data_IF_288300286118
#
_entry.id   IF_288300286118
#
_cell.length_a   1.000
_cell.length_b   1.000
_cell.length_c   1.000
_cell.angle_alpha   90.00
_cell.angle_beta   90.00
_cell.angle_gamma   90.00
#
_symmetry.space_group_name_H-M   'P 1'
#
loop_
_entity.id
_entity.type
_entity.pdbx_description
1 polymer ?
#
# COMPACT_ATOMS: atom_id res chain seq x y z
N UNK A 1 21.59 15.48 -13.37
CA UNK A 1 22.22 17.01 -12.13
C UNK A 1 23.06 16.63 -11.39
N UNK A 2 24.61 16.90 -11.46
CA UNK A 2 25.18 17.06 -10.52
C UNK A 2 25.30 17.92 -9.55
N UNK A 3 24.99 17.84 -8.15
CA UNK A 3 25.44 18.13 -6.70
C UNK A 3 26.40 18.94 -6.91
N UNK A 4 26.95 20.06 -6.52
CA UNK A 4 28.05 20.49 -6.55
C UNK A 4 27.73 20.92 -4.77
N UNK A 5 28.08 20.44 -3.73
CA UNK A 5 28.09 20.53 -2.34
C UNK A 5 29.09 22.00 -2.27
N UNK A 6 29.10 23.40 -2.29
CA UNK A 6 28.89 24.57 -1.60
C UNK A 6 29.87 24.30 -0.01
N UNK A 7 30.95 23.78 0.33
CA UNK A 7 30.97 23.54 1.43
C UNK A 7 31.73 25.25 1.88
N UNK A 8 30.50 25.84 2.20
CA UNK A 8 30.32 27.42 3.02
C UNK A 8 31.09 27.28 4.50
N UNK A 9 32.19 27.52 5.08
CA UNK A 9 32.59 27.32 6.50
C UNK A 9 31.24 28.52 7.25
N UNK A 10 30.52 28.34 7.71
CA UNK A 10 30.19 29.48 8.81
C UNK A 10 30.36 28.89 10.26
N UNK A 11 31.24 30.12 10.77
CA UNK A 11 31.60 30.51 12.17
C UNK A 11 30.59 31.16 12.92
N UNK A 12 30.40 30.58 14.54
CA UNK A 12 29.69 31.17 15.25
C UNK A 12 30.00 32.97 15.21
N UNK A 13 30.77 33.29 14.77
CA UNK A 13 31.04 34.88 15.31
C UNK A 13 30.53 35.59 14.49
N UNK A 14 29.61 35.10 13.21
CA UNK A 14 28.84 36.07 12.55
C UNK A 14 27.88 36.52 13.10
N UNK A 15 27.20 35.74 14.25
CA UNK A 15 26.01 35.38 14.80
C UNK A 15 25.67 36.04 16.26
N UNK A 16 26.60 37.22 16.31
CA UNK A 16 26.77 37.56 17.92
C UNK A 16 26.09 38.72 18.14
N UNK A 17 25.43 39.02 19.39
CA UNK A 17 24.74 40.16 19.82
C UNK A 17 25.64 41.55 19.90
N UNK A 18 25.05 42.40 18.98
CA UNK A 18 26.04 43.59 19.31
C UNK A 18 26.39 44.21 20.93
N UNK A 19 25.26 44.26 21.32
CA UNK A 19 24.96 44.32 22.97
C UNK A 19 25.57 43.66 23.58
N UNK A 20 25.51 42.24 23.83
CA UNK A 20 26.32 41.46 25.19
C UNK A 20 27.84 40.68 24.37
N UNK A 21 28.08 40.91 22.95
CA UNK A 21 28.97 40.53 22.04
C UNK A 21 29.12 38.98 22.59
N UNK A 22 28.05 37.97 22.72
CA UNK A 22 27.53 36.72 23.20
C UNK A 22 26.79 36.48 21.69
N UNK A 23 27.05 34.71 21.81
CA UNK A 23 25.94 34.22 20.56
C UNK A 23 24.51 34.66 20.74
N UNK A 24 23.51 35.08 20.14
CA UNK A 24 22.32 35.48 20.04
C UNK A 24 21.02 34.16 20.36
N UNK A 25 20.84 34.64 21.72
CA UNK A 25 19.87 34.29 22.53
C UNK A 25 18.69 34.68 22.49
N UNK A 26 17.97 33.79 22.25
CA UNK A 26 16.25 34.00 21.79
C UNK A 26 16.15 35.70 20.65
N UNK A 27 17.02 35.10 19.57
CA UNK A 27 16.91 36.42 18.65
C UNK A 27 15.49 36.78 18.34
N UNK A 28 15.67 38.21 18.31
CA UNK A 28 14.53 39.33 17.97
C UNK A 28 15.47 40.52 16.89
N UNK A 29 14.27 40.53 15.72
CA UNK A 29 14.86 41.63 14.51
C UNK A 29 14.66 42.51 14.55
N UNK A 30 14.99 43.82 14.55
CA UNK A 30 14.41 45.32 14.55
C UNK A 30 13.94 45.84 12.98
N UNK A 31 12.97 46.83 13.20
CA UNK A 31 12.49 47.06 11.17
C UNK A 31 14.02 47.85 10.51
N UNK A 32 14.76 47.78 11.48
CA UNK A 32 16.03 47.92 10.67
C UNK A 32 17.31 47.33 10.06
N UNK A 33 16.30 46.09 10.15
CA UNK A 33 17.13 44.50 10.02
C UNK A 33 18.09 43.80 10.43
N UNK A 34 18.41 44.88 12.16
CA UNK A 34 19.66 44.23 13.45
C UNK A 34 18.82 43.47 13.82
N UNK A 35 19.51 42.35 14.62
CA UNK A 35 19.46 41.26 15.16
C UNK A 35 19.97 41.42 16.99
N UNK A 36 18.73 40.85 17.80
CA UNK A 36 19.65 40.94 19.01
C UNK A 36 19.42 40.25 19.96
N UNK A 37 19.79 40.00 21.15
CA UNK A 37 18.93 39.14 22.15
C UNK A 37 17.54 39.54 22.57
N UNK A 38 16.85 39.72 22.62
CA UNK A 38 15.64 39.98 23.42
C UNK A 38 16.21 40.22 24.53
N UNK A 39 16.41 39.81 25.43
CA UNK A 39 16.14 40.48 26.49
C UNK A 39 17.46 41.98 26.44
N UNK A 40 18.37 41.84 25.64
CA UNK A 40 19.38 42.90 25.01
C UNK A 40 18.91 44.26 25.11
N UNK A 41 17.94 44.06 23.90
CA UNK A 41 17.58 44.90 22.96
C UNK A 41 15.83 45.39 23.84
N UNK A 42 15.50 44.75 24.60
CA UNK A 42 14.17 45.27 25.59
C UNK A 42 15.21 45.70 26.69
N UNK A 43 15.92 45.69 27.61
CA UNK A 43 16.89 46.24 28.28
C UNK A 43 17.03 47.61 27.89
N UNK A 44 17.79 48.02 26.89
CA UNK A 44 18.19 48.72 26.29
C UNK A 44 16.77 50.22 25.82
N UNK A 45 15.96 49.69 25.29
CA UNK A 45 14.75 50.60 25.29
C UNK A 45 14.07 50.67 26.56
N UNK A 46 14.18 50.05 27.48
CA UNK A 46 13.56 49.81 28.91
C UNK A 46 14.27 51.33 29.69
N UNK A 47 15.42 51.33 29.08
CA UNK A 47 16.39 52.33 29.91
C UNK A 47 16.05 53.61 28.99
N UNK A 48 15.26 53.93 27.87
CA UNK A 48 15.21 54.51 27.38
C UNK A 48 13.39 55.18 26.54
N UNK A 49 12.52 54.19 27.59
CA UNK A 49 11.10 54.30 27.77
C UNK A 49 10.59 56.09 28.23
N UNK A 50 11.77 56.34 29.16
CA UNK A 50 11.54 58.03 29.58
C UNK A 50 11.52 58.68 28.90
N UNK A 51 12.14 58.56 27.82
CA UNK A 51 12.05 60.22 26.26
C UNK A 51 11.26 59.33 25.64
N UNK A 52 10.32 58.24 25.15
CA UNK A 52 9.45 58.04 24.55
C UNK A 52 9.92 57.52 22.25
N UNK A 53 11.05 57.84 23.01
CA UNK A 53 11.97 57.40 21.06
C UNK A 53 12.90 56.17 21.58
N UNK A 54 12.55 55.86 21.08
CA UNK A 54 13.81 53.71 20.97
C UNK A 54 14.79 53.78 20.11
N UNK A 55 15.63 53.71 20.30
CA UNK A 55 16.94 53.59 19.18
C UNK A 55 17.21 52.19 18.87
N UNK A 56 17.90 51.96 17.40
CA UNK A 56 18.44 50.71 17.51
C UNK A 56 20.36 50.99 17.53
N UNK A 57 20.57 50.29 18.78
CA UNK A 57 22.22 50.31 19.04
C UNK A 57 23.30 50.15 18.33
N UNK A 58 22.91 49.67 17.10
CA UNK A 58 23.84 49.46 15.86
C UNK A 58 23.73 50.43 14.84
N UNK A 59 22.87 50.83 14.86
CA UNK A 59 22.75 51.94 13.50
C UNK A 59 22.01 53.11 13.93
N UNK A 60 21.54 53.75 15.46
CA UNK A 60 21.21 54.46 16.05
C UNK A 60 19.75 55.18 15.16
N UNK A 61 19.28 54.33 14.00
CA UNK A 61 17.70 54.43 13.54
C UNK A 61 16.67 54.44 14.76
N UNK A 62 15.84 55.53 14.59
CA UNK A 62 14.48 55.89 15.63
C UNK A 62 13.41 55.51 15.12
N UNK A 63 12.57 55.11 16.39
CA UNK A 63 11.59 54.33 16.35
C UNK A 63 10.26 54.85 17.52
N UNK A 64 9.27 55.25 16.62
CA UNK A 64 8.08 55.77 17.81
C UNK A 64 6.56 55.65 16.58
N UNK A 65 5.99 54.74 17.53
CA UNK A 65 6.30 53.93 18.70
C UNK A 65 7.18 52.77 19.49
N UNK A 66 7.36 52.56 20.41
CA UNK A 66 7.96 50.76 20.56
C UNK A 66 7.66 49.88 19.86
N UNK A 67 8.86 49.38 18.81
CA UNK A 67 8.30 48.49 18.08
C UNK A 67 8.24 47.03 18.60
N UNK A 68 6.74 46.12 17.97
CA UNK A 68 6.74 44.96 18.83
C UNK A 68 7.52 43.73 18.28
N UNK A 69 8.52 43.20 18.91
CA UNK A 69 9.79 42.15 18.58
C UNK A 69 9.07 41.04 18.46
N UNK A 70 9.05 40.26 17.69
CA UNK A 70 9.02 38.90 17.61
C UNK A 70 10.32 37.90 17.31
N UNK A 71 9.93 36.91 18.10
CA UNK A 71 11.07 35.75 18.39
C UNK A 71 11.60 35.81 15.93
N UNK A 72 12.62 35.48 16.06
CA UNK A 72 13.36 35.27 14.62
C UNK A 72 13.76 34.10 15.09
N UNK A 73 12.60 32.79 14.57
CA UNK A 73 13.00 31.55 14.48
C UNK A 73 14.03 30.78 13.45
N UNK A 74 14.20 31.69 12.54
CA UNK A 74 15.12 30.99 11.63
C UNK A 74 16.93 31.28 12.23
N UNK A 75 16.82 32.39 12.58
CA UNK A 75 17.96 32.73 13.47
C UNK A 75 18.00 31.90 14.83
N UNK A 76 17.79 31.75 15.31
CA UNK A 76 17.22 30.74 16.50
C UNK A 76 17.49 28.95 15.44
N UNK A 77 17.40 28.63 14.56
CA UNK A 77 17.82 27.40 14.61
C UNK A 77 19.22 27.58 13.88
N UNK A 78 19.68 28.19 13.00
CA UNK A 78 20.67 28.51 12.47
C UNK A 78 21.90 28.86 13.62
N UNK A 79 21.72 29.29 14.68
CA UNK A 79 22.24 29.66 16.32
C UNK A 79 22.70 28.34 16.45
N UNK A 80 21.71 27.57 17.17
CA UNK A 80 21.72 26.16 18.10
C UNK A 80 21.97 25.14 17.00
N UNK A 81 21.95 25.20 15.48
CA UNK A 81 22.74 23.88 14.93
C UNK A 81 24.52 24.78 14.50
N UNK A 82 24.73 25.84 14.77
CA UNK A 82 25.86 25.88 14.52
C UNK A 82 26.85 25.79 16.10
N UNK A 83 26.11 26.08 17.05
CA UNK A 83 26.78 26.27 18.22
C UNK A 83 26.91 24.62 18.47
N UNK A 84 25.87 23.32 18.52
CA UNK A 84 25.74 21.90 18.10
C UNK A 84 27.13 21.72 17.44
N UNK A 85 27.62 22.02 16.31
CA UNK A 85 28.77 21.88 15.52
C UNK A 85 30.09 22.04 15.75
N UNK A 86 29.88 23.24 17.29
CA UNK A 86 31.12 24.06 17.63
C UNK A 86 31.95 22.75 18.74
N UNK A 87 30.54 23.01 19.13
CA UNK A 87 30.64 21.86 20.41
C UNK A 87 31.12 20.33 20.25
N UNK A 88 30.68 20.34 18.56
CA UNK A 88 31.56 18.97 18.92
C UNK A 88 33.02 19.00 18.01
N UNK A 89 33.19 20.10 17.94
CA UNK A 89 34.91 20.70 17.27
C UNK A 89 35.92 20.41 18.74
N UNK A 90 35.30 21.36 20.01
CA UNK A 90 36.30 21.71 21.12
C UNK A 90 36.36 21.69 22.30
N UNK A 91 35.57 19.90 22.09
CA UNK A 91 35.99 19.02 23.62
C UNK A 91 36.68 18.53 22.87
N UNK A 92 37.93 18.77 24.84
CA UNK A 92 38.90 18.16 24.70
C UNK A 92 38.98 16.11 24.65
N UNK A 93 37.77 15.84 24.83
CA UNK A 93 37.19 13.96 24.64
C UNK A 93 37.73 13.48 23.13
N UNK A 94 38.08 14.41 22.39
CA UNK A 94 38.52 13.66 21.31
C UNK A 94 40.20 13.43 21.14
N UNK A 95 40.81 13.50 22.22
CA UNK A 95 42.39 12.96 22.32
C UNK A 95 42.16 11.78 23.11
N UNK A 96 41.21 11.34 23.52
CA UNK A 96 40.71 9.95 24.04
C UNK A 96 40.03 8.56 22.83
N UNK A 97 40.48 7.41 23.11
CA UNK A 97 39.98 6.24 22.84
C UNK A 97 38.84 6.14 22.70
N UNK A 98 37.99 6.13 21.66
CA UNK A 98 36.50 5.90 21.77
C UNK A 98 36.12 4.23 21.39
N UNK A 99 34.97 3.68 20.65
CA UNK A 99 34.95 2.45 20.31
C UNK A 99 35.48 2.47 18.60
N UNK A 100 36.20 1.63 18.49
CA UNK A 100 36.45 1.79 17.04
C UNK A 100 37.94 2.63 16.31
N UNK A 101 38.01 3.59 17.33
CA UNK A 101 39.37 3.94 17.54
C UNK A 101 40.83 3.34 17.91
N UNK A 102 41.53 3.51 16.87
CA UNK A 102 43.48 2.85 16.99
C UNK A 102 44.05 3.52 18.57
N UNK A 103 44.41 2.89 19.70
CA UNK A 103 44.64 3.33 20.69
C UNK A 103 46.45 3.40 19.94
N UNK A 104 46.71 4.32 20.63
CA UNK A 104 48.24 4.30 20.90
C UNK A 104 49.18 3.54 21.76
N UNK A 105 50.24 3.37 21.11
CA UNK A 105 51.11 2.00 22.06
C UNK A 105 51.97 2.82 23.02
N UNK A 106 52.46 4.07 22.72
CA UNK A 106 53.19 4.50 23.92
C UNK A 106 53.07 5.62 24.88
N UNK A 107 51.52 5.58 25.27
CA UNK A 107 50.90 5.97 26.10
C UNK A 107 51.66 4.83 27.32
N UNK A 108 52.01 5.77 28.24
CA UNK A 108 51.79 4.70 29.43
C UNK A 108 50.64 4.58 30.82
N UNK A 109 49.88 5.74 30.38
CA UNK A 109 48.09 5.45 30.83
C UNK A 109 46.69 5.84 30.19
N UNK A 110 46.15 6.31 30.21
CA UNK A 110 44.95 6.29 29.75
C UNK A 110 45.44 6.44 28.38
N UNK A 111 44.89 5.27 26.88
CA UNK A 111 45.36 5.32 26.12
C UNK A 111 45.02 6.94 24.74
N UNK A 112 45.62 7.36 24.11
CA UNK A 112 45.31 8.15 23.58
C UNK A 112 44.98 7.97 22.03
N UNK A 113 43.64 8.28 20.83
CA UNK A 113 43.90 8.18 19.78
C UNK A 113 44.90 8.63 19.01
N UNK A 114 45.58 7.05 18.14
CA UNK A 114 46.77 6.78 17.64
C UNK A 114 45.95 7.70 15.87
N UNK A 115 46.92 8.55 15.56
CA UNK A 115 46.84 9.35 14.64
C UNK A 115 47.29 8.61 13.20
N UNK A 116 48.33 7.89 13.18
CA UNK A 116 48.95 7.11 12.69
C UNK A 116 49.82 6.34 13.31
N UNK A 117 49.92 5.32 12.09
CA UNK A 117 50.93 3.63 12.61
C UNK A 117 52.28 4.09 11.45
N UNK A 118 53.51 3.47 12.49
CA UNK A 118 54.78 4.03 11.36
C UNK A 118 54.60 2.36 11.89
N UNK A 119 55.11 2.34 10.18
CA UNK A 119 55.48 0.88 9.69
C UNK A 119 57.12 0.49 9.89
N UNK A 120 58.04 1.21 10.70
CA UNK A 120 59.16 0.64 10.94
C UNK A 120 58.92 0.64 12.51
N UNK A 121 58.58 1.05 13.13
CA UNK A 121 58.32 1.44 14.29
C UNK A 121 57.40 -0.15 14.82
N UNK A 122 56.34 0.10 13.88
CA UNK A 122 55.20 -1.09 14.22
C UNK A 122 54.42 -1.02 15.23
N UNK A 123 53.86 0.68 15.40
CA UNK A 123 53.84 0.85 16.16
C UNK A 123 52.98 2.48 15.80
N UNK A 124 51.27 2.36 16.66
CA UNK A 124 50.31 3.33 16.60
C UNK A 124 50.87 4.43 17.76
N UNK A 125 50.78 6.30 17.36
CA UNK A 125 50.84 6.74 17.86
C UNK A 125 50.00 8.35 18.00
N UNK A 126 49.41 8.83 19.18
CA UNK A 126 48.98 9.58 19.20
C UNK A 126 49.67 11.05 18.92
N UNK A 127 49.06 12.35 18.14
CA UNK A 127 49.83 13.97 18.25
C UNK A 127 51.27 13.83 18.60
N UNK A 128 50.76 13.80 20.04
CA UNK A 128 52.11 13.96 21.32
C UNK A 128 53.21 12.78 20.78
N UNK A 129 52.69 11.39 20.26
CA UNK A 129 54.47 10.32 20.25
C UNK A 129 54.34 10.52 18.73
N UNK A 130 53.61 11.17 17.97
CA UNK A 130 53.91 11.22 16.87
C UNK A 130 55.06 12.51 16.29
N UNK A 131 55.41 13.56 17.56
CA UNK A 131 56.28 14.54 17.39
C UNK A 131 57.85 14.14 16.88
N UNK A 132 58.38 12.67 17.68
CA UNK A 132 59.58 12.75 17.76
C UNK A 132 59.93 12.02 15.61
N UNK A 133 59.09 11.87 15.23
CA UNK A 133 59.25 11.23 14.02
C UNK A 133 59.09 12.30 13.16
N UNK A 134 58.47 13.43 13.35
CA UNK A 134 58.70 14.69 12.35
C UNK A 134 60.39 15.66 12.97
N UNK A 135 60.59 15.81 14.35
CA UNK A 135 61.77 16.72 14.50
C UNK A 135 62.84 15.83 14.78
N UNK A 136 62.92 14.60 14.75
CA UNK A 136 64.10 13.94 15.27
C UNK A 136 64.96 13.43 13.83
N UNK A 137 65.60 13.50 13.59
CA UNK A 137 66.43 13.25 12.60
C UNK A 137 66.75 11.69 12.09
N UNK A 138 66.67 11.06 13.70
CA UNK A 138 66.68 9.25 13.25
C UNK A 138 65.21 9.02 12.90
N UNK A 139 64.10 9.68 13.34
CA UNK A 139 62.53 8.98 12.64
C UNK A 139 61.87 9.65 11.98
N UNK A 140 62.52 10.75 11.11
CA UNK A 140 62.12 11.42 9.94
C UNK A 140 61.96 10.79 9.10
N UNK A 141 63.15 9.62 8.77
CA UNK A 141 62.81 8.88 7.61
C UNK A 141 61.31 7.82 7.67
N UNK A 142 60.82 7.49 8.71
CA UNK A 142 59.84 6.45 8.90
C UNK A 142 58.85 6.53 8.35
N UNK A 143 58.36 5.39 7.68
CA UNK A 143 57.22 5.68 6.96
C UNK A 143 55.82 5.72 7.60
N UNK A 144 54.94 7.05 7.52
CA UNK A 144 53.82 6.90 8.32
C UNK A 144 52.97 6.28 7.78
N UNK A 145 51.61 5.53 7.89
CA UNK A 145 50.56 5.61 7.23
C UNK A 145 49.58 5.86 8.56
N UNK A 146 48.14 6.21 7.99
CA UNK A 146 46.59 6.61 8.71
C UNK A 146 47.20 4.97 10.01
N UNK A 147 46.72 5.76 10.96
CA UNK A 147 46.20 4.78 12.01
C UNK A 147 45.57 3.29 11.60
N UNK A 148 45.82 2.71 12.18
CA UNK A 148 45.32 0.60 11.78
C UNK A 148 45.22 -0.30 12.46
N UNK A 149 43.95 -0.50 13.59
CA UNK A 149 44.12 -1.40 14.02
C UNK A 149 44.76 -3.01 13.59
N UNK A 150 44.68 -2.93 12.96
CA UNK A 150 44.84 -4.42 12.33
C UNK A 150 46.15 -4.67 11.61
N UNK A 151 47.17 -3.62 12.34
CA UNK A 151 48.56 -3.09 11.64
C UNK A 151 49.81 -4.30 11.59
N UNK A 152 49.56 -4.96 12.51
CA UNK A 152 50.04 -6.67 12.66
C UNK A 152 49.97 -7.27 12.06
N UNK A 153 48.51 -7.76 11.26
CA UNK A 153 48.01 -8.01 10.31
C UNK A 153 48.59 -7.92 8.65
N UNK A 154 48.79 -7.03 8.25
CA UNK A 154 49.69 -6.19 7.29
C UNK A 154 51.14 -6.52 7.67
N UNK A 155 51.69 -6.88 8.41
CA UNK A 155 53.14 -7.28 8.62
C UNK A 155 53.43 -9.01 8.25
N UNK A 156 54.52 -8.89 7.60
CA UNK A 156 54.83 -10.84 7.15
C UNK A 156 55.13 -11.36 8.28
N UNK A 157 54.43 -12.77 8.58
CA UNK A 157 55.11 -13.13 10.03
C UNK A 157 56.48 -13.76 9.81
N UNK A 158 57.15 -13.84 8.98
CA UNK A 158 58.53 -14.29 8.48
C UNK A 158 59.41 -13.38 8.62
N UNK A 159 59.07 -12.16 7.77
CA UNK A 159 60.48 -11.54 7.69
C UNK A 159 60.28 -9.84 8.31
N UNK A 160 59.26 -9.92 8.99
CA UNK A 160 58.49 -8.36 10.10
C UNK A 160 58.51 -6.87 8.20
N UNK A 161 58.31 -7.69 7.53
CA UNK A 161 58.35 -6.33 6.41
C UNK A 161 56.41 -6.20 5.94
N UNK A 162 56.51 -5.15 5.64
CA UNK A 162 54.83 -4.94 5.00
C UNK A 162 54.66 -5.56 3.97
N UNK A 163 53.61 -6.30 3.90
CA UNK A 163 52.88 -7.12 2.50
C UNK A 163 52.08 -6.00 1.55
N UNK A 164 52.56 -5.92 1.04
CA UNK A 164 52.57 -4.33 -0.27
C UNK A 164 52.51 -5.28 -1.68
N UNK A 165 52.49 -6.45 -1.63
CA UNK A 165 52.06 -7.62 -2.91
C UNK A 165 51.20 -8.58 -2.51
N UNK A 166 50.21 -8.66 -3.60
CA UNK A 166 49.26 -9.68 -3.60
C UNK A 166 49.81 -10.64 -4.93
N UNK A 167 49.82 -12.57 -4.04
CA UNK A 167 50.39 -13.21 -5.18
C UNK A 167 48.68 -13.65 -5.49
N UNK A 168 48.57 -13.42 -6.81
CA UNK A 168 47.17 -14.22 -7.47
C UNK A 168 47.37 -15.73 -7.87
N UNK A 169 48.49 -16.62 -7.73
CA UNK A 169 48.63 -17.70 -7.89
C UNK A 169 48.46 -18.62 -6.41
N UNK A 170 48.47 -18.08 -5.43
CA UNK A 170 48.20 -18.45 -3.99
C UNK A 170 47.13 -17.88 -2.90
N UNK A 171 46.02 -16.44 -3.76
CA UNK A 171 45.08 -15.62 -3.41
C UNK A 171 45.67 -14.93 -2.04
N UNK A 172 46.86 -14.10 -1.67
CA UNK A 172 47.95 -14.22 -0.37
C UNK A 172 48.02 -12.76 -0.61
N UNK A 173 48.69 -12.40 0.13
CA UNK A 173 49.12 -11.03 0.71
C UNK A 173 50.95 -11.28 1.12
N UNK A 174 51.74 -11.30 0.32
CA UNK A 174 53.47 -11.28 0.73
C UNK A 174 53.87 -10.02 0.94
N UNK A 175 55.60 -10.07 1.17
CA UNK A 175 56.32 -8.99 1.56
C UNK A 175 57.14 -9.33 0.32
N UNK A 176 58.05 -8.68 -0.11
CA UNK A 176 59.02 -8.35 -1.45
C UNK A 176 59.68 -9.13 -0.75
N UNK A 177 60.27 -10.18 0.27
CA UNK A 177 61.58 -11.37 0.06
C UNK A 177 60.82 -12.43 0.39
N UNK A 178 59.39 -12.67 0.44
CA UNK A 178 58.45 -13.83 0.18
C UNK A 178 58.52 -13.59 -1.17
N UNK A 179 58.39 -13.08 -2.27
CA UNK A 179 58.80 -12.96 -3.89
C UNK A 179 59.99 -14.39 -4.54
N UNK A 180 60.97 -13.42 -3.73
CA UNK A 180 62.45 -13.85 -4.18
C UNK A 180 62.49 -15.33 -3.18
N UNK A 181 61.99 -15.81 -2.13
CA UNK A 181 62.08 -17.15 -1.86
C UNK A 181 60.98 -18.07 -1.68
N UNK A 182 59.90 -17.91 -1.46
CA UNK A 182 58.67 -18.90 -0.98
C UNK A 182 57.90 -18.99 -2.39
N UNK A 183 57.69 -17.57 -3.18
CA UNK A 183 56.97 -17.46 -4.16
C UNK A 183 57.15 -16.99 -5.44
N UNK A 184 58.50 -17.70 -5.70
CA UNK A 184 59.47 -17.37 -6.70
C UNK A 184 58.60 -17.93 -8.07
N UNK A 185 58.73 -17.40 -8.93
CA UNK A 185 57.73 -17.89 -10.53
C UNK A 185 56.38 -17.70 -10.19
N UNK A 186 55.74 -17.36 -9.20
CA UNK A 186 53.80 -16.76 -9.02
C UNK A 186 53.94 -15.96 -9.44
N UNK A 187 52.70 -15.45 -10.47
CA UNK A 187 51.95 -14.09 -10.54
C UNK A 187 52.14 -13.37 -9.17
N UNK A 188 52.24 -12.33 -9.22
CA UNK A 188 52.83 -11.09 -8.44
C UNK A 188 52.00 -10.14 -8.80
N UNK A 189 51.41 -9.07 -8.31
CA UNK A 189 51.20 -8.05 -8.28
C UNK A 189 51.11 -6.58 -6.77
N UNK A 190 51.70 -5.57 -7.06
CA UNK A 190 51.11 -4.90 -5.95
C UNK A 190 49.82 -5.07 -5.52
N UNK A 191 49.57 -4.56 -4.49
CA UNK A 191 48.10 -4.94 -3.84
C UNK A 191 47.39 -3.74 -4.77
N UNK A 192 47.78 -2.30 -4.58
CA UNK A 192 46.99 -1.43 -5.68
C UNK A 192 46.88 -1.51 -6.71
N UNK A 193 47.85 -2.60 -7.54
CA UNK A 193 47.31 -2.22 -9.15
C UNK A 193 45.98 -3.56 -8.64
N UNK A 194 45.97 -4.55 -8.15
CA UNK A 194 45.16 -5.94 -7.65
C UNK A 194 43.92 -4.98 -7.42
N UNK A 195 43.98 -4.19 -6.10
CA UNK A 195 42.55 -3.65 -6.11
C UNK A 195 41.84 -2.79 -7.02
N UNK A 196 42.35 -2.12 -7.68
CA UNK A 196 42.37 -1.16 -9.15
C UNK A 196 41.34 -2.23 -9.91
N UNK A 197 42.03 -3.17 -10.12
CA UNK A 197 41.45 -4.28 -11.01
C UNK A 197 40.63 -5.13 -10.77
N UNK A 198 40.28 -5.55 -9.52
CA UNK A 198 38.86 -5.94 -8.51
C UNK A 198 38.03 -5.30 -8.07
N UNK A 199 38.28 -3.73 -7.93
CA UNK A 199 37.32 -2.68 -8.50
C UNK A 199 36.45 -1.99 -9.31
N UNK A 200 37.24 -2.69 -10.22
CA UNK A 200 36.53 -2.48 -12.30
C UNK A 200 35.81 -3.79 -12.21
N UNK A 201 36.34 -5.04 -11.85
CA UNK A 201 34.76 -5.83 -11.84
C UNK A 201 33.95 -6.03 -10.83
N UNK A 202 34.25 -5.52 -9.89
CA UNK A 202 33.16 -5.26 -9.24
C UNK A 202 32.24 -4.09 -9.67
N UNK A 203 32.45 -2.79 -10.27
CA UNK A 203 31.38 -2.25 -10.58
C UNK A 203 30.83 -2.98 -11.83
N UNK A 204 31.62 -3.99 -13.03
CA UNK A 204 30.67 -4.41 -14.33
C UNK A 204 30.10 -5.50 -13.39
N UNK A 205 29.76 -6.11 -12.40
CA UNK A 205 28.96 -6.84 -12.04
C UNK A 205 27.94 -6.53 -10.86
N UNK A 206 28.00 -5.30 -10.30
CA UNK A 206 27.07 -3.97 -9.87
C UNK A 206 26.25 -3.69 -11.28
N UNK A 207 27.20 -3.12 -12.05
CA UNK A 207 26.16 -2.61 -13.41
C UNK A 207 24.76 -4.33 -13.81
N UNK A 208 26.03 -5.01 -14.21
CA UNK A 208 24.78 -6.60 -14.36
C UNK A 208 23.83 -6.79 -13.43
N UNK A 209 23.94 -6.74 -12.36
CA UNK A 209 22.60 -6.58 -11.21
C UNK A 209 21.58 -6.00 -11.72
N UNK A 210 22.03 -4.43 -11.63
CA UNK A 210 21.13 -3.55 -11.79
C UNK A 210 20.34 -3.61 -12.90
N UNK A 211 20.95 -4.17 -13.83
CA UNK A 211 19.99 -5.06 -15.17
C UNK A 211 19.23 -6.13 -14.87
N UNK A 212 19.74 -7.09 -14.17
CA UNK A 212 18.88 -8.00 -13.77
C UNK A 212 17.67 -7.56 -12.84
N UNK A 213 17.67 -6.87 -11.74
CA UNK A 213 16.95 -6.32 -10.98
C UNK A 213 15.63 -5.30 -11.98
N UNK A 214 16.33 -4.32 -12.52
CA UNK A 214 14.80 -3.96 -13.51
C UNK A 214 14.22 -4.33 -14.94
N UNK A 215 15.24 -5.67 -15.20
CA UNK A 215 13.76 -6.69 -15.80
C UNK A 215 13.50 -7.47 -14.95
N UNK A 216 13.26 -7.56 -13.76
CA UNK A 216 12.72 -8.42 -12.96
C UNK A 216 11.72 -7.78 -12.46
N UNK A 217 12.08 -6.47 -12.29
CA UNK A 217 11.14 -4.89 -11.95
C UNK A 217 10.04 -5.28 -12.84
N UNK A 218 10.07 -5.10 -14.30
CA UNK A 218 9.53 -4.86 -15.53
C UNK A 218 8.40 -6.38 -15.63
N UNK A 219 9.17 -7.49 -15.45
CA UNK A 219 8.08 -8.56 -15.02
C UNK A 219 7.25 -8.65 -14.68
N UNK A 220 7.66 -8.10 -12.97
CA UNK A 220 6.36 -8.28 -12.15
C UNK A 220 5.55 -7.10 -12.36
N UNK A 221 5.48 -6.08 -13.19
CA UNK A 221 4.50 -5.23 -13.34
C UNK A 221 3.69 -6.19 -14.84
N UNK A 222 3.85 -6.39 -15.37
CA UNK A 222 3.48 -6.99 -16.54
C UNK A 222 2.65 -8.62 -15.63
N UNK A 223 2.86 -9.09 -14.84
CA UNK A 223 2.55 -10.26 -14.27
C UNK A 223 1.20 -9.98 -13.46
N UNK A 224 1.53 -8.43 -12.55
CA UNK A 224 -0.09 -8.06 -11.97
C UNK A 224 -0.78 -7.64 -12.76
N UNK A 225 -0.07 -6.48 -14.16
CA UNK A 225 -1.16 -6.19 -14.95
C UNK A 225 -2.38 -7.93 -15.42
N UNK A 226 -1.64 -8.46 -15.61
CA UNK A 226 -1.95 -10.19 -16.10
C UNK A 226 -2.95 -10.56 -15.36
N UNK A 227 -2.70 -10.70 -13.92
CA UNK A 227 -3.99 -11.26 -12.39
C UNK A 227 -4.81 -10.31 -12.82
N UNK A 228 -4.94 -8.88 -12.98
CA UNK A 228 -5.34 -8.06 -12.93
C UNK A 228 -6.69 -8.19 -13.83
N UNK A 229 -6.57 -8.62 -15.10
CA UNK A 229 -7.48 -8.57 -16.38
C UNK A 229 -7.92 -10.24 -16.16
N UNK A 230 -6.97 -11.52 -15.56
CA UNK A 230 -7.91 -12.25 -15.68
C UNK A 230 -9.05 -12.17 -14.49
N UNK A 231 -8.71 -11.55 -13.32
CA UNK A 231 -9.89 -11.18 -12.43
C UNK A 231 -11.10 -10.94 -13.27
N UNK A 232 -10.60 -9.28 -13.66
CA UNK A 232 -11.89 -8.87 -14.98
C UNK A 232 -12.45 -10.14 -15.52
N UNK A 233 -12.11 -10.57 -16.22
CA UNK A 233 -12.23 -11.31 -17.26
C UNK A 233 -13.53 -12.79 -16.91
N UNK A 234 -12.63 -13.29 -15.62
CA UNK A 234 -13.02 -14.12 -14.58
C UNK A 234 -14.87 -13.58 -14.02
N UNK A 235 -14.70 -12.75 -13.81
CA UNK A 235 -15.73 -11.77 -13.28
C UNK A 235 -17.08 -11.77 -14.52
N UNK A 236 -16.73 -10.99 -15.66
CA UNK A 236 -17.20 -11.32 -16.61
C UNK A 236 -17.83 -12.15 -17.19
N UNK A 237 -17.31 -13.34 -17.17
CA UNK A 237 -17.71 -14.82 -17.38
C UNK A 237 -18.72 -15.16 -15.83
N UNK A 238 -18.47 -14.65 -15.10
CA UNK A 238 -19.70 -15.42 -13.72
C UNK A 238 -21.19 -14.27 -14.12
N UNK A 239 -20.46 -12.67 -14.33
CA UNK A 239 -21.85 -12.26 -14.89
C UNK A 239 -23.13 -12.55 -15.97
N UNK A 240 -22.39 -13.02 -16.96
CA UNK A 240 -22.97 -13.34 -18.24
C UNK A 240 -23.07 -14.47 -18.03
N UNK A 241 -22.48 -15.38 -17.10
CA UNK A 241 -23.23 -16.68 -16.97
C UNK A 241 -24.49 -16.38 -16.10
N UNK A 242 -24.44 -15.87 -14.86
CA UNK A 242 -25.99 -15.49 -14.09
C UNK A 242 -26.60 -14.82 -14.91
N UNK A 243 -26.49 -13.59 -15.81
CA UNK A 243 -27.99 -13.09 -17.12
C UNK A 243 -28.73 -14.44 -17.59
N UNK A 244 -27.11 -15.47 -18.27
CA UNK A 244 -28.08 -16.21 -18.90
C UNK A 244 -29.46 -17.32 -18.70
N UNK A 245 -28.01 -17.52 -17.03
CA UNK A 245 -29.14 -18.64 -15.99
C UNK A 245 -31.05 -17.59 -15.56
N UNK A 246 -30.68 -16.29 -15.43
CA UNK A 246 -31.56 -15.63 -14.94
C UNK A 246 -32.67 -15.04 -16.49
N UNK A 247 -32.30 -14.83 -17.25
CA UNK A 247 -33.20 -15.25 -18.62
C UNK A 247 -33.98 -16.40 -18.60
N UNK A 248 -33.08 -17.76 -18.89
CA UNK A 248 -33.62 -18.76 -18.62
C UNK A 248 -34.64 -19.11 -17.64
N UNK A 249 -34.27 -18.61 -16.43
CA UNK A 249 -35.27 -19.03 -15.52
C UNK A 249 -36.81 -17.92 -15.27
N UNK A 250 -36.30 -16.95 -15.93
CA UNK A 250 -37.34 -16.00 -16.20
C UNK A 250 -38.40 -16.84 -17.33
N UNK A 251 -38.01 -17.29 -18.24
CA UNK A 251 -38.57 -17.48 -19.59
C UNK A 251 -39.40 -19.11 -19.05
N UNK A 252 -38.68 -19.59 -18.02
CA UNK A 252 -39.65 -21.60 -17.58
C UNK A 252 -40.55 -20.70 -16.86
N UNK A 253 -40.30 -19.40 -15.55
CA UNK A 253 -41.41 -19.25 -15.39
C UNK A 253 -42.88 -19.22 -16.19
N UNK A 254 -42.32 -17.83 -17.18
CA UNK A 254 -43.25 -17.14 -17.90
C UNK A 254 -43.71 -18.50 -18.30
N UNK A 255 -43.54 -19.70 -18.88
CA UNK A 255 -44.17 -20.74 -19.65
C UNK A 255 -45.02 -21.95 -18.64
N UNK A 256 -44.12 -21.70 -17.29
CA UNK A 256 -44.60 -22.52 -16.33
C UNK A 256 -46.70 -21.80 -15.94
N UNK A 257 -46.22 -20.30 -15.77
CA UNK A 257 -47.35 -19.14 -15.69
C UNK A 257 -48.20 -19.71 -16.81
N UNK A 258 -48.41 -19.89 -18.14
CA UNK A 258 -48.77 -19.68 -19.67
C UNK A 258 -49.68 -21.13 -19.37
N UNK A 259 -49.12 -21.90 -18.86
CA UNK A 259 -49.50 -23.36 -18.95
C UNK A 259 -50.59 -23.41 -17.98
N UNK A 260 -50.54 -22.79 -16.65
CA UNK A 260 -51.06 -22.92 -15.29
C UNK A 260 -52.61 -22.32 -15.38
N UNK A 261 -52.29 -21.37 -16.55
CA UNK A 261 -53.29 -20.50 -16.81
C UNK A 261 -54.81 -21.36 -17.25
N UNK A 262 -53.73 -21.86 -19.33
CA UNK A 262 -54.16 -22.87 -19.50
C UNK A 262 -55.05 -24.06 -18.82
N UNK A 263 -54.52 -24.71 -18.02
CA UNK A 263 -55.47 -25.86 -17.13
C UNK A 263 -56.41 -25.05 -16.43
N UNK A 264 -56.49 -23.85 -15.80
CA UNK A 264 -57.51 -22.98 -15.05
C UNK A 264 -58.26 -22.67 -16.10
N UNK A 265 -58.06 -21.99 -17.10
CA UNK A 265 -59.41 -22.02 -18.15
C UNK A 265 -59.85 -23.17 -18.79
N UNK A 266 -59.52 -23.84 -18.82
CA UNK A 266 -60.19 -25.26 -19.25
C UNK A 266 -61.07 -25.87 -18.33
N UNK A 267 -60.44 -25.94 -16.92
CA UNK A 267 -60.68 -26.46 -15.94
C UNK A 267 -62.45 -25.65 -16.17
N UNK A 268 -62.82 -24.18 -15.81
CA UNK A 268 -63.64 -22.81 -15.35
C UNK A 268 -64.43 -23.26 -17.10
N UNK A 269 -64.22 -23.82 -18.04
CA UNK A 269 -64.79 -23.45 -19.18
C UNK A 269 -65.78 -25.03 -19.07
N UNK A 270 -65.38 -26.35 -18.82
CA UNK A 270 -65.89 -27.54 -18.29
C UNK A 270 -66.75 -27.68 -17.82
N UNK A 271 -66.19 -26.97 -16.34
CA UNK A 271 -67.24 -26.66 -14.94
C UNK A 271 -68.61 -26.33 -15.30
N UNK A 272 -68.55 -25.10 -16.28
CA UNK A 272 -69.47 -23.80 -16.16
C UNK A 272 -70.21 -25.00 -17.50
N UNK A 273 -69.48 -25.70 -18.29
CA UNK A 273 -70.59 -26.77 -19.07
C UNK A 273 -71.45 -27.60 -18.07
N UNK A 274 -70.37 -27.91 -17.27
CA UNK A 274 -71.56 -29.42 -16.17
C UNK A 274 -72.33 -28.79 -15.11
N UNK A 275 -72.35 -27.39 -15.32
CA UNK A 275 -73.04 -26.65 -14.38
C UNK A 275 -74.49 -26.15 -15.12
N UNK A 276 -74.41 -25.81 -15.94
CA UNK A 276 -75.02 -25.93 -16.91
C UNK A 276 -76.15 -26.89 -17.43
N UNK A 277 -75.41 -27.83 -17.53
CA UNK A 277 -76.51 -29.11 -17.91
C UNK A 277 -76.96 -29.97 -16.17
N UNK A 278 -76.18 -29.54 -15.43
CA UNK A 278 -76.55 -30.09 -14.23
C UNK A 278 -78.19 -29.10 -13.73
N UNK A 279 -78.15 -27.60 -13.96
CA UNK A 279 -79.34 -26.91 -13.67
C UNK A 279 -80.80 -27.51 -14.92
N UNK A 280 -80.26 -27.37 -16.05
CA UNK A 280 -80.89 -27.83 -17.11
C UNK A 280 -81.85 -29.19 -16.24
N UNK A 281 -81.23 -30.13 -15.87
CA UNK A 281 -81.45 -31.41 -15.54
C UNK A 281 -82.53 -31.38 -14.24
N UNK A 282 -81.99 -30.05 -13.73
CA UNK A 282 -82.82 -29.85 -11.98
C UNK A 282 -84.08 -29.42 -12.60
N UNK A 283 -84.24 -28.15 -13.65
CA UNK A 283 -85.23 -27.99 -14.17
C UNK A 283 -86.30 -28.96 -14.49
N UNK A 284 -85.75 -29.87 -15.65
CA UNK A 284 -86.89 -31.02 -15.87
C UNK A 284 -87.25 -31.69 -14.56
N UNK A 285 -86.51 -31.97 -13.70
CA UNK A 285 -87.05 -32.94 -12.45
C UNK A 285 -88.61 -32.00 -11.64
N UNK A 286 -87.64 -30.80 -11.96
CA UNK A 286 -89.21 -29.86 -11.33
C UNK A 286 -89.84 -29.91 -11.80
N UNK A 287 -89.65 -30.05 -13.51
CA UNK A 287 -91.00 -29.86 -14.16
C UNK A 287 -91.81 -31.17 -13.89
N UNK A 288 -91.05 -32.09 -13.97
CA UNK A 288 -92.02 -33.67 -14.15
C UNK A 288 -92.47 -33.73 -12.41
N UNK A 289 -92.57 -33.32 -11.84
CA UNK A 289 -92.35 -32.79 -10.03
C UNK A 289 -93.88 -32.30 -10.60
N UNK A 290 -93.97 -31.23 -10.81
CA UNK A 290 -94.73 -30.51 -10.88
C UNK A 290 -95.75 -30.95 -11.60
N UNK A 291 -95.53 -31.82 -12.81
CA UNK A 291 -96.57 -32.27 -13.53
C UNK A 291 -97.36 -33.54 -13.15
N UNK A 292 -96.46 -34.14 -11.87
CA UNK A 292 -97.08 -35.56 -11.28
C UNK A 292 -98.05 -35.23 -10.38
N UNK A 293 -97.96 -33.51 -9.66
CA UNK A 293 -98.47 -33.38 -8.56
C UNK A 293 -100.31 -32.89 -9.23
N UNK A 294 -99.81 -32.04 -10.59
CA UNK A 294 -100.62 -31.42 -11.35
C UNK A 294 -101.96 -32.96 -11.48
N UNK A 295 -101.47 -34.25 -12.10
CA UNK A 295 -101.58 -34.94 -12.32
C UNK A 295 -102.59 -35.86 -11.16
N UNK A 296 -102.08 -36.12 -10.56
CA UNK A 296 -102.69 -36.63 -9.09
C UNK A 296 -103.69 -35.35 -8.55
N UNK A 297 -103.65 -34.09 -8.50
CA UNK A 297 -104.81 -33.47 -8.72
C UNK A 297 -106.25 -33.33 -9.87
N UNK A 298 -105.61 -33.54 -10.82
CA UNK A 298 -106.74 -33.80 -12.11
C UNK A 298 -107.22 -35.29 -11.75
N UNK A 299 -107.06 -36.14 -11.06
CA UNK A 299 -107.30 -37.45 -10.62
C UNK A 299 -108.69 -37.75 -9.56
N UNK A 300 -108.12 -36.24 -8.78
CA UNK A 300 -109.02 -36.55 -7.97
C UNK A 300 -110.51 -35.44 -8.00
N UNK A 301 -110.86 -34.68 -9.04
CA UNK A 301 -111.90 -33.92 -9.82
C UNK A 301 -113.07 -34.69 -10.21
N UNK A 302 -114.14 -34.15 -9.55
CA UNK A 302 -115.30 -34.51 -9.54
C UNK A 302 -116.20 -34.04 -11.41
N UNK A 303 -115.26 -33.14 -12.04
CA UNK A 303 -116.04 -32.20 -13.32
C UNK A 303 -115.23 -33.52 -13.95
N UNK A 304 -116.03 -33.84 -14.72
CA UNK A 304 -115.40 -35.25 -15.74
C UNK A 304 -115.42 -34.09 -17.48
N UNK A 305 -115.88 -32.50 -17.34
CA UNK A 305 -115.62 -32.14 -18.70
C UNK A 305 -114.06 -31.19 -18.75
N UNK A 306 -113.76 -30.75 -17.57
CA UNK A 306 -112.33 -30.61 -17.13
C UNK A 306 -111.37 -31.58 -16.68
N UNK A 307 -111.48 -32.97 -16.56
CA UNK A 307 -111.00 -33.77 -16.52
C UNK A 307 -110.23 -34.08 -18.18
N UNK A 308 -111.53 -34.52 -19.34
CA UNK A 308 -111.13 -34.42 -20.46
C UNK A 308 -110.75 -33.71 -21.30
N UNK A 309 -110.85 -32.38 -20.74
CA UNK A 309 -109.93 -31.12 -21.31
C UNK A 309 -108.37 -30.88 -20.75
N UNK A 310 -108.08 -31.44 -19.90
CA UNK A 310 -107.41 -31.25 -19.48
C UNK A 310 -105.86 -32.24 -18.95
N UNK A 311 -106.43 -33.45 -19.54
CA UNK A 311 -105.54 -35.14 -19.83
C UNK A 311 -104.79 -34.87 -20.40
N UNK A 312 -105.04 -34.35 -21.83
CA UNK A 312 -104.15 -34.58 -23.19
C UNK A 312 -103.07 -33.70 -23.24
N UNK A 313 -103.47 -32.76 -22.47
CA UNK A 313 -102.19 -30.85 -22.25
C UNK A 313 -101.16 -31.99 -21.36
N UNK A 314 -101.41 -32.27 -20.17
CA UNK A 314 -100.64 -33.21 -19.48
C UNK A 314 -99.94 -34.40 -19.68
N UNK A 315 -100.43 -34.78 -20.22
CA UNK A 315 -99.72 -36.38 -21.06
C UNK A 315 -98.93 -36.30 -22.05
N UNK A 316 -98.96 -35.13 -22.80
CA UNK A 316 -97.76 -34.37 -23.68
C UNK A 316 -96.68 -34.02 -22.88
N UNK A 317 -95.64 -34.94 -23.12
CA UNK A 317 -94.27 -34.33 -22.22
C UNK A 317 -93.42 -33.98 -23.36
N UNK A 318 -93.03 -32.20 -23.48
CA UNK A 318 -92.02 -31.66 -24.09
C UNK A 318 -90.78 -32.11 -24.18
N UNK A 319 -90.18 -32.92 -24.34
CA UNK A 319 -88.66 -33.18 -24.64
C UNK A 319 -88.17 -34.56 -24.35
N UNK A 320 -89.28 -35.81 -24.31
CA UNK A 320 -88.79 -37.44 -24.35
C UNK A 320 -88.17 -37.65 -25.25
N UNK A 321 -88.84 -37.40 -26.62
CA UNK A 321 -88.19 -38.48 -27.64
C UNK A 321 -86.71 -37.78 -28.62
N UNK A 322 -86.52 -36.41 -28.17
CA UNK A 322 -85.00 -36.44 -28.90
C UNK A 322 -84.09 -35.88 -27.51
N UNK A 323 -84.20 -36.33 -26.01
CA UNK A 323 -83.23 -36.09 -25.21
C UNK A 323 -81.68 -37.38 -25.61
N UNK A 324 -80.42 -36.81 -26.28
CA UNK A 324 -79.64 -37.37 -26.39
C UNK A 324 -79.30 -38.20 -25.40
N UNK A 325 -79.25 -39.41 -25.22
CA UNK A 325 -78.76 -40.27 -24.06
C UNK A 325 -77.37 -39.41 -23.05
N UNK A 326 -77.28 -38.56 -22.67
CA UNK A 326 -76.24 -38.06 -21.80
C UNK A 326 -74.95 -38.93 -21.50
N UNK A 327 -74.15 -38.47 -22.06
CA UNK A 327 -72.75 -39.53 -21.87
C UNK A 327 -72.28 -38.60 -20.48
N UNK A 328 -72.39 -38.52 -19.69
CA UNK A 328 -71.56 -37.61 -18.59
C UNK A 328 -69.96 -38.10 -19.05
N UNK A 329 -69.45 -37.75 -19.67
CA UNK A 329 -68.06 -37.86 -20.11
C UNK A 329 -66.94 -37.27 -19.18
N UNK A 330 -67.04 -38.36 -18.34
CA UNK A 330 -65.77 -38.51 -17.30
C UNK A 330 -64.52 -38.35 -17.54
N UNK A 331 -64.01 -38.14 -18.86
CA UNK A 331 -62.23 -37.86 -19.10
C UNK A 331 -62.41 -36.03 -19.27
N UNK A 332 -62.09 -36.05 -18.48
CA UNK A 332 -61.17 -34.03 -18.82
C UNK A 332 -59.68 -34.65 -19.03
N UNK A 333 -59.67 -34.76 -19.97
CA UNK A 333 -58.53 -34.94 -20.88
C UNK A 333 -57.90 -33.78 -21.45
N UNK A 334 -56.66 -33.57 -20.15
CA UNK A 334 -55.66 -32.70 -20.57
C UNK A 334 -54.28 -33.72 -20.65
N UNK A 335 -54.36 -34.45 -21.45
CA UNK A 335 -53.29 -35.22 -22.38
C UNK A 335 -52.80 -34.15 -23.46
N UNK A 336 -53.51 -33.10 -24.14
CA UNK A 336 -52.56 -32.17 -24.94
C UNK A 336 -51.53 -31.20 -24.57
N UNK A 337 -51.83 -30.75 -23.20
CA UNK A 337 -51.33 -30.14 -22.39
C UNK A 337 -50.17 -30.77 -21.75
N UNK A 338 -49.81 -32.40 -21.55
CA UNK A 338 -49.22 -33.27 -21.07
C UNK A 338 -48.10 -33.25 -21.77
N UNK A 339 -48.73 -33.71 -23.22
CA UNK A 339 -48.01 -34.21 -24.25
C UNK A 339 -46.95 -32.80 -24.71
N UNK A 340 -47.38 -31.47 -24.42
CA UNK A 340 -46.53 -30.05 -24.99
C UNK A 340 -45.96 -29.80 -24.03
N UNK A 341 -45.97 -30.30 -23.39
CA UNK A 341 -44.79 -30.47 -21.85
C UNK A 341 -43.84 -31.05 -22.07
N UNK A 342 -44.32 -32.66 -22.67
CA UNK A 342 -43.23 -33.26 -22.46
C UNK A 342 -42.33 -33.37 -23.68
N UNK A 343 -43.21 -32.33 -24.71
CA UNK A 343 -41.61 -32.07 -26.04
C UNK A 343 -40.83 -30.89 -25.17
N UNK A 344 -41.09 -30.29 -24.65
CA UNK A 344 -40.40 -29.27 -23.98
C UNK A 344 -39.28 -29.47 -22.56
N UNK A 345 -39.12 -30.96 -22.57
CA UNK A 345 -38.16 -31.46 -21.60
C UNK A 345 -37.18 -32.28 -22.17
N UNK A 346 -36.82 -32.51 -23.56
CA UNK A 346 -36.02 -32.76 -24.30
C UNK A 346 -35.25 -31.38 -24.72
#
# INVERSE_FOLDING_TARGET
>A
MAQASISVKFSVDQFLCPVCLDPLTDPVTTPCGHSFCKVCINGQWDQEDVKGVFSCPQCRETFTPRPVLRRNNILTEVVEKLKKTELQADSPAHCYTGPGDVECDSCTGRKHKAVKSCLVCQASYCEDHLKPHYQSPAFKKHKLVEACAELQEKICSEHDKLMEIYCRTDQSFICYLCTIEKHKGHETVSTKAERTEKQNELKEEQIKFQQRIQEKEKKVQELKQTVDIIKIRSQAAVDDSERIFSELISSMEKKRSEVTELIRTQEKAEVSRAERLLNQLEQEIADLKRRVTELEELSHTHDHIHFLQSFPSLCVSPGCEDSPSFTVNQHLSFDGVRKSLSDLKE
#
